data_IF_191551716813
#
_entry.id   IF_191551716813
#
_cell.length_a   1.000
_cell.length_b   1.000
_cell.length_c   1.000
_cell.angle_alpha   90.00
_cell.angle_beta   90.00
_cell.angle_gamma   90.00
#
_symmetry.space_group_name_H-M   'P 1'
#
loop_
_entity.id
_entity.type
_entity.pdbx_description
1 polymer ?
#
# COMPACT_ATOMS: atom_id res chain seq x y z
N UNK A 1 11.21 -12.13 -17.33
CA UNK A 1 9.76 -11.32 -17.17
C UNK A 1 10.31 -10.27 -15.52
N UNK A 2 9.92 -9.50 -15.26
CA UNK A 2 10.17 -8.89 -13.68
C UNK A 2 8.73 -9.27 -12.93
N UNK A 3 8.92 -9.78 -11.89
CA UNK A 3 7.78 -9.92 -11.08
C UNK A 3 7.66 -8.83 -9.97
N UNK A 4 6.18 -8.38 -8.85
CA UNK A 4 6.20 -7.47 -8.32
C UNK A 4 5.31 -8.14 -7.38
N UNK A 5 5.22 -7.77 -6.19
CA UNK A 5 4.30 -7.91 -5.08
C UNK A 5 3.44 -6.58 -4.82
N UNK A 6 2.13 -6.35 -5.15
CA UNK A 6 1.60 -4.93 -4.87
C UNK A 6 0.32 -4.99 -4.07
N UNK A 7 0.72 -3.95 -3.03
CA UNK A 7 -0.14 -4.01 -1.69
C UNK A 7 -1.29 -3.13 -2.06
N UNK A 8 -1.86 -3.87 -2.05
CA UNK A 8 -3.78 -3.41 -2.45
C UNK A 8 -4.75 -3.44 -1.62
N UNK A 9 -5.30 -2.14 -1.51
CA UNK A 9 -6.56 -1.83 -0.66
C UNK A 9 -7.72 -2.04 -1.07
N UNK A 10 -7.74 -1.82 -2.38
CA UNK A 10 -8.71 -1.42 -3.11
C UNK A 10 -9.40 -0.07 -2.76
N UNK A 11 -8.71 0.97 -2.74
CA UNK A 11 -9.00 2.04 -2.97
C UNK A 11 -8.19 2.68 -3.93
N UNK A 12 -8.55 3.97 -4.12
CA UNK A 12 -8.02 4.84 -5.49
C UNK A 12 -6.85 4.42 -5.65
N UNK A 13 -5.52 5.16 -4.97
CA UNK A 13 -4.53 4.99 -4.46
C UNK A 13 -3.60 3.85 -4.99
N UNK A 14 -4.08 2.91 -4.39
CA UNK A 14 -3.48 1.44 -4.30
C UNK A 14 -4.03 0.62 -5.69
N UNK A 15 -5.05 0.70 -6.31
CA UNK A 15 -5.59 0.47 -7.39
C UNK A 15 -4.88 1.11 -8.65
N UNK A 16 -4.70 2.21 -8.89
CA UNK A 16 -3.55 3.24 -9.06
C UNK A 16 -1.98 2.63 -9.46
N UNK A 17 -1.73 2.39 -8.16
CA UNK A 17 -0.76 1.78 -8.05
C UNK A 17 -0.22 0.54 -9.24
N UNK A 18 -1.36 -0.24 -8.93
CA UNK A 18 -1.03 -2.00 -9.03
C UNK A 18 -1.27 -1.45 -10.66
N UNK A 19 -2.10 -0.12 -11.28
CA UNK A 19 -2.46 -0.08 -12.74
C UNK A 19 -1.06 0.10 -13.47
N UNK A 20 0.00 0.99 -12.50
CA UNK A 20 1.44 1.18 -12.96
C UNK A 20 2.30 0.37 -13.12
N UNK A 21 2.24 -0.58 -11.85
CA UNK A 21 3.09 -1.61 -12.45
C UNK A 21 2.84 -2.92 -12.93
N UNK A 22 1.60 -3.05 -13.56
CA UNK A 22 1.45 -3.62 -14.68
C UNK A 22 2.09 -3.00 -16.09
N UNK A 23 1.51 -0.94 -16.61
CA UNK A 23 2.30 -0.78 -17.12
C UNK A 23 4.23 -0.74 -17.36
N UNK A 24 4.23 -0.77 -16.17
CA UNK A 24 5.96 -1.14 -15.92
C UNK A 24 6.36 -2.67 -16.65
N UNK A 25 5.18 -4.02 -17.11
CA UNK A 25 5.20 -4.80 -17.60
C UNK A 25 5.73 -5.99 -16.52
N UNK A 26 5.51 -5.40 -15.34
CA UNK A 26 5.16 -6.88 -14.33
C UNK A 26 4.65 -7.69 -14.55
N UNK A 27 4.75 -8.85 -14.01
CA UNK A 27 3.92 -10.29 -13.52
C UNK A 27 3.53 -9.88 -12.04
N UNK A 28 2.38 -9.75 -12.15
CA UNK A 28 2.17 -8.83 -10.74
C UNK A 28 1.32 -10.07 -9.56
N UNK A 29 1.70 -9.53 -8.50
CA UNK A 29 0.89 -10.59 -7.34
C UNK A 29 0.42 -9.66 -6.22
N UNK A 30 -1.25 -9.18 -6.38
CA UNK A 30 -1.70 -8.63 -5.49
C UNK A 30 -1.83 -9.09 -3.93
N UNK A 31 -1.94 -8.59 -3.08
CA UNK A 31 -1.55 -8.82 -1.28
C UNK A 31 -2.36 -7.62 -0.64
N UNK A 32 -3.58 -8.06 -0.43
CA UNK A 32 -4.36 -7.37 0.55
C UNK A 32 -4.59 -7.49 2.42
N UNK A 33 -4.46 -6.75 2.77
CA UNK A 33 -4.68 -6.99 4.10
C UNK A 33 -5.98 -6.95 5.54
N UNK A 34 -6.27 -8.21 5.60
CA UNK A 34 -7.53 -7.70 6.77
C UNK A 34 -6.60 -7.90 8.05
N UNK A 35 -6.77 -6.38 8.77
CA UNK A 35 -6.38 -6.11 10.03
C UNK A 35 -7.07 -5.45 11.43
N UNK A 36 -8.46 -5.98 10.61
CA UNK A 36 -9.49 -5.43 11.98
C UNK A 36 -10.27 -3.69 11.49
N UNK A 37 -9.67 -3.61 10.27
CA UNK A 37 -10.71 -2.23 9.42
C UNK A 37 -11.89 -2.61 9.76
N UNK A 38 -12.50 -1.33 9.91
CA UNK A 38 -14.24 -0.96 9.90
C UNK A 38 -14.82 -1.32 8.87
N UNK A 39 -14.17 -1.45 7.89
CA UNK A 39 -14.75 -2.01 6.27
C UNK A 39 -14.39 -2.69 5.60
N UNK A 40 -14.93 -4.18 5.25
CA UNK A 40 -14.50 -5.23 4.59
C UNK A 40 -15.29 -4.86 3.16
N UNK A 41 -15.21 -3.75 2.47
CA UNK A 41 -15.88 -3.47 1.40
C UNK A 41 -14.52 -2.93 1.00
N UNK A 42 -13.38 -2.74 0.69
CA UNK A 42 -12.39 -2.22 0.32
C UNK A 42 -11.61 -3.71 0.02
N UNK A 43 -11.68 -4.86 0.77
CA UNK A 43 -11.24 -6.12 0.28
C UNK A 43 -11.76 -7.06 -0.83
N UNK A 44 -13.59 -6.24 -1.25
CA UNK A 44 -13.99 -6.88 -1.95
C UNK A 44 -14.20 -6.01 -3.11
N UNK A 45 -13.35 -4.64 -3.34
CA UNK A 45 -13.01 -3.66 -4.31
C UNK A 45 -11.91 -4.36 -4.45
N UNK A 46 -10.94 -4.89 -3.55
CA UNK A 46 -9.34 -5.48 -4.25
C UNK A 46 -10.02 -6.64 -5.06
N UNK A 47 -10.73 -7.58 -4.56
CA UNK A 47 -11.00 -8.76 -5.13
C UNK A 47 -11.41 -8.21 -6.22
N UNK A 48 -12.48 -8.00 -6.94
CA UNK A 48 -13.23 -7.29 -8.40
C UNK A 48 -11.86 -6.98 -8.93
N UNK A 49 -11.04 -5.56 -8.44
CA UNK A 49 -10.25 -5.05 -9.13
C UNK A 49 -8.54 -6.15 -9.43
N UNK A 50 -8.38 -7.18 -9.27
CA UNK A 50 -7.95 -8.00 -9.14
C UNK A 50 -8.07 -9.15 -10.64
N UNK A 51 -9.18 -9.28 -9.96
CA UNK A 51 -10.80 -10.11 -11.24
C UNK A 51 -10.64 -9.50 -12.53
N UNK A 52 -10.63 -7.95 -12.47
CA UNK A 52 -11.01 -7.52 -13.71
C UNK A 52 -9.16 -7.26 -15.14
N UNK A 53 -8.40 -7.80 -13.71
CA UNK A 53 -6.77 -7.27 -14.69
C UNK A 53 -6.15 -9.23 -14.34
N UNK A 54 -7.26 -9.86 -14.39
CA UNK A 54 -6.48 -11.10 -14.49
C UNK A 54 -5.30 -11.72 -13.66
N UNK A 55 -5.32 -10.82 -12.52
CA UNK A 55 -4.35 -10.76 -11.47
C UNK A 55 -4.49 -11.91 -10.01
N UNK A 56 -3.00 -12.37 -9.50
CA UNK A 56 -3.03 -13.13 -8.67
C UNK A 56 -3.37 -12.44 -7.83
N UNK A 57 -4.44 -13.36 -6.52
CA UNK A 57 -4.76 -12.28 -5.16
C UNK A 57 -5.03 -13.17 -4.35
N UNK A 58 -4.02 -12.46 -3.51
CA UNK A 58 -4.08 -13.23 -1.69
C UNK A 58 -4.82 -12.24 -0.62
N UNK A 59 -5.60 -12.21 0.14
CA UNK A 59 -5.59 -11.68 1.31
C UNK A 59 -4.98 -12.14 2.45
N UNK A 60 -4.29 -11.93 3.41
CA UNK A 60 -3.89 -12.30 4.45
C UNK A 60 -4.66 -11.57 6.12
N UNK A 61 -4.53 -12.62 6.46
CA UNK A 61 -5.42 -11.61 7.85
C UNK A 61 -4.44 -11.60 8.52
N UNK A 62 -4.47 -10.34 9.38
CA UNK A 62 -3.46 -10.40 10.67
C UNK A 62 -4.42 -8.81 11.53
N UNK A 63 -4.78 -10.11 13.41
CA UNK A 63 -4.88 -9.21 14.30
C UNK A 63 -3.80 -7.51 14.89
N UNK A 64 -4.65 -6.61 14.41
CA UNK A 64 -4.01 -5.63 14.55
C UNK A 64 -5.18 -4.78 15.43
N UNK A 65 -5.76 -5.76 16.46
CA UNK A 65 -7.05 -5.08 17.56
C UNK A 65 -6.02 -4.18 18.36
N UNK A 66 -5.05 -4.70 18.48
CA UNK A 66 -4.02 -4.44 19.87
C UNK A 66 -3.94 -2.77 19.61
N UNK A 67 -3.41 -2.79 18.45
CA UNK A 67 -3.06 -1.51 17.80
C UNK A 67 -3.77 -0.24 18.45
N UNK A 68 -4.13 0.59 18.95
CA UNK A 68 -4.63 2.27 19.19
C UNK A 68 -4.32 3.10 17.75
N UNK A 69 -6.08 3.44 16.95
CA UNK A 69 -5.80 4.20 15.89
C UNK A 69 -7.80 4.04 15.98
N UNK A 70 -7.59 4.94 15.44
CA UNK A 70 -9.27 5.96 15.16
C UNK A 70 -9.49 4.48 14.20
N UNK A 71 -8.92 3.75 13.60
CA UNK A 71 -9.11 2.89 11.80
C UNK A 71 -9.40 1.53 12.86
N UNK A 72 -8.95 1.21 14.31
CA UNK A 72 -9.01 -0.31 14.44
C UNK A 72 -9.89 -0.16 15.86
N UNK A 73 -9.82 0.95 16.51
CA UNK A 73 -10.74 1.11 17.66
C UNK A 73 -12.46 1.65 16.95
N UNK A 74 -13.36 1.15 18.02
CA UNK A 74 -14.95 1.48 17.52
C UNK A 74 -15.27 2.89 18.57
N UNK A 75 -14.52 2.98 19.71
CA UNK A 75 -14.79 4.00 20.46
C UNK A 75 -13.81 5.62 20.29
N UNK A 76 -12.53 5.46 19.22
CA UNK A 76 -12.04 6.89 18.67
C UNK A 76 -12.76 7.13 17.77
N UNK A 77 -13.31 8.59 17.05
CA UNK A 77 -14.00 9.48 16.37
C UNK A 77 -13.08 9.24 15.11
N UNK A 78 -13.40 8.97 13.41
CA UNK A 78 -12.58 9.73 12.98
C UNK A 78 -13.05 10.58 12.27
N UNK A 79 -12.40 12.02 12.79
CA UNK A 79 -12.58 13.56 11.90
C UNK A 79 -12.82 13.80 10.09
N UNK A 80 -13.93 14.04 10.03
CA UNK A 80 -14.37 13.93 8.54
C UNK A 80 -13.67 15.29 7.90
N UNK A 81 -13.21 16.00 8.96
CA UNK A 81 -12.72 17.79 8.26
C UNK A 81 -11.42 17.85 8.81
N UNK A 82 -10.26 18.31 8.45
CA UNK A 82 -9.06 18.91 9.02
C UNK A 82 -9.21 20.41 8.51
N UNK A 83 -9.11 21.01 9.29
CA UNK A 83 -8.90 22.29 9.32
C UNK A 83 -7.59 22.91 10.63
N UNK A 84 -6.74 22.49 9.57
CA UNK A 84 -6.00 23.47 10.49
C UNK A 84 -4.47 22.90 10.06
N UNK A 85 -2.83 23.04 10.23
CA UNK A 85 -1.74 22.65 9.90
C UNK A 85 -1.42 21.50 10.19
N UNK A 86 -0.89 20.78 8.74
CA UNK A 86 -0.94 19.67 8.60
C UNK A 86 0.69 19.46 9.01
N UNK A 87 1.69 20.55 9.66
CA UNK A 87 2.70 19.93 9.21
C UNK A 87 3.63 19.59 10.84
N UNK A 88 2.73 18.96 11.69
CA UNK A 88 3.47 18.77 12.98
C UNK A 88 2.68 17.76 13.60
N UNK A 89 1.54 16.46 13.98
CA UNK A 89 1.47 16.06 14.91
C UNK A 89 1.09 14.77 14.13
N UNK A 90 1.32 13.66 14.20
CA UNK A 90 1.28 12.14 13.57
C UNK A 90 -0.67 12.11 13.93
N UNK A 91 -1.56 11.84 12.81
CA UNK A 91 -2.84 12.10 12.94
C UNK A 91 -3.14 10.18 13.59
N UNK A 92 -4.59 10.87 14.33
CA UNK A 92 -5.21 10.12 14.94
C UNK A 92 -5.71 8.64 14.14
N UNK A 93 -5.17 8.72 12.85
CA UNK A 93 -5.71 6.99 12.28
C UNK A 93 -4.52 6.52 11.64
N UNK A 94 -3.58 7.28 11.93
CA UNK A 94 -1.92 6.19 12.01
C UNK A 94 -2.28 5.12 12.95
N UNK A 95 -2.30 3.87 12.37
CA UNK A 95 -2.02 2.67 13.14
C UNK A 95 -0.36 2.52 13.44
N UNK A 96 -0.24 2.22 14.79
CA UNK A 96 1.43 2.26 14.72
C UNK A 96 2.12 0.93 13.58
N UNK A 97 3.09 1.44 13.21
CA UNK A 97 4.28 0.54 12.33
C UNK A 97 3.04 0.23 11.06
N UNK A 98 1.99 -0.12 11.08
CA UNK A 98 1.18 -0.68 9.88
C UNK A 98 2.04 -1.18 8.26
N UNK A 99 3.12 0.09 7.50
CA UNK A 99 2.98 0.06 6.77
C UNK A 99 4.64 -1.03 6.84
N UNK A 100 5.10 -0.75 8.14
CA UNK A 100 6.51 -1.57 8.68
C UNK A 100 5.87 -3.04 8.55
N UNK A 101 4.76 -3.79 9.10
CA UNK A 101 4.31 -4.78 8.93
C UNK A 101 4.04 -5.19 7.47
N UNK A 102 3.11 -4.75 7.17
CA UNK A 102 2.63 -4.83 5.57
C UNK A 102 3.83 -5.42 4.21
N UNK A 103 4.83 -4.13 4.49
CA UNK A 103 6.03 -4.25 3.76
C UNK A 103 6.78 -5.41 4.34
N UNK A 104 7.39 -6.00 5.38
CA UNK A 104 7.88 -7.63 5.92
C UNK A 104 7.10 -8.08 5.53
N UNK A 105 5.76 -8.43 5.49
CA UNK A 105 4.94 -9.32 4.97
C UNK A 105 4.99 -9.65 3.74
N UNK A 106 4.89 -8.34 2.77
CA UNK A 106 5.38 -8.34 1.39
C UNK A 106 6.50 -8.55 0.73
N UNK A 107 7.42 -8.52 1.66
CA UNK A 107 9.06 -9.01 1.37
C UNK A 107 9.07 -10.59 1.34
N UNK A 108 8.72 -10.99 2.35
CA UNK A 108 8.44 -12.26 2.17
C UNK A 108 7.87 -13.36 1.07
N UNK A 109 6.77 -12.48 0.69
CA UNK A 109 6.46 -13.02 -0.23
C UNK A 109 6.75 -12.27 -1.59
N UNK A 110 7.57 -11.71 -2.17
CA UNK A 110 8.24 -11.65 -2.82
C UNK A 110 10.07 -12.30 -3.19
N UNK A 111 10.69 -12.79 -2.26
CA UNK A 111 11.25 -14.06 -2.33
C UNK A 111 10.47 -15.63 -2.13
N UNK A 112 9.40 -15.77 -2.10
CA UNK A 112 9.00 -16.65 -2.38
C UNK A 112 8.00 -16.54 -3.76
N UNK A 113 7.92 -16.01 -4.29
CA UNK A 113 7.47 -15.77 -5.65
C UNK A 113 8.43 -15.14 -7.03
N UNK A 114 9.72 -15.61 -6.54
CA UNK A 114 10.69 -15.01 -7.03
C UNK A 114 10.59 -13.25 -7.78
N UNK A 115 10.02 -12.21 -6.83
CA UNK A 115 9.84 -10.93 -6.70
C UNK A 115 10.85 -10.27 -6.89
N UNK A 116 11.23 -9.10 -7.46
CA UNK A 116 12.45 -8.12 -6.81
C UNK A 116 11.27 -6.52 -6.42
N UNK A 117 10.31 -6.94 -6.50
CA UNK A 117 9.78 -4.98 -6.17
C UNK A 117 8.60 -5.63 -5.43
N UNK A 118 8.23 -4.47 -4.87
CA UNK A 118 7.17 -4.30 -3.48
C UNK A 118 6.61 -2.93 -4.17
N UNK A 119 5.41 -2.70 -4.84
CA UNK A 119 4.59 -1.65 -4.99
C UNK A 119 3.60 -1.14 -3.68
N UNK A 120 3.78 -0.24 -3.62
CA UNK A 120 2.54 0.66 -2.60
C UNK A 120 2.37 1.99 -2.87
N UNK A 121 0.78 2.31 -2.81
CA UNK A 121 -0.24 3.42 -3.11
C UNK A 121 0.04 4.11 -1.72
N UNK A 122 1.51 5.05 -1.45
CA UNK A 122 1.44 5.96 0.30
C UNK A 122 2.05 6.84 -0.94
N UNK A 123 1.46 8.09 -0.02
CA UNK A 123 1.54 9.43 -0.40
C UNK A 123 1.67 10.36 0.71
N UNK A 124 2.73 11.21 -0.12
CA UNK A 124 2.67 12.11 1.06
C UNK A 124 1.92 14.01 1.37
N UNK A 125 1.40 13.37 0.42
CA UNK A 125 0.61 14.62 -0.09
C UNK A 125 -0.79 14.74 0.52
N UNK A 126 -1.01 13.94 0.85
CA UNK A 126 -2.43 13.95 1.14
C UNK A 126 -2.26 13.34 2.69
N UNK A 127 -1.12 12.67 3.38
CA UNK A 127 -0.84 11.93 4.21
C UNK A 127 0.86 12.25 4.99
N UNK A 128 1.13 13.41 5.11
CA UNK A 128 2.39 13.99 5.15
C UNK A 128 2.80 13.66 6.73
N UNK A 129 2.25 13.36 7.77
CA UNK A 129 1.85 13.05 9.35
C UNK A 129 2.16 11.77 9.44
N UNK A 130 2.46 10.71 8.25
CA UNK A 130 2.96 9.18 8.34
C UNK A 130 4.29 8.97 8.39
N UNK A 131 4.77 8.70 9.54
CA UNK A 131 5.99 8.38 9.42
C UNK A 131 6.55 7.35 8.76
N UNK A 132 5.79 5.97 8.43
CA UNK A 132 6.18 4.94 7.79
C UNK A 132 5.20 5.24 5.94
N UNK A 133 5.43 6.76 5.77
CA UNK A 133 4.93 7.13 4.24
C UNK A 133 6.08 7.58 3.48
N UNK A 134 7.20 8.08 4.19
CA UNK A 134 8.27 8.79 4.47
C UNK A 134 9.30 8.75 3.24
N UNK A 135 10.21 9.42 2.26
CA UNK A 135 10.81 8.72 1.04
C UNK A 135 11.85 8.10 1.87
N UNK A 136 12.47 8.77 3.19
CA UNK A 136 13.66 8.07 4.07
C UNK A 136 13.56 7.12 4.80
N UNK A 137 11.82 6.53 5.21
CA UNK A 137 11.78 5.63 5.59
C UNK A 137 11.50 4.48 4.64
N UNK A 138 11.29 4.65 3.47
CA UNK A 138 11.23 3.30 2.17
C UNK A 138 12.67 3.27 2.15
N UNK A 139 13.76 4.26 2.12
CA UNK A 139 15.45 4.11 1.59
C UNK A 139 15.89 3.53 2.83
N UNK A 140 15.45 3.27 4.00
CA UNK A 140 15.88 2.84 5.35
C UNK A 140 15.39 1.50 5.35
N UNK A 141 14.14 1.24 4.83
CA UNK A 141 13.41 -0.25 4.72
C UNK A 141 13.87 -1.10 3.84
N UNK A 142 14.40 -0.78 2.31
CA UNK A 142 15.71 -1.24 1.46
C UNK A 142 16.79 -1.74 1.97
N UNK A 143 17.60 -0.92 2.57
CA UNK A 143 18.37 -1.09 3.33
C UNK A 143 18.13 -2.19 4.31
N UNK A 144 17.29 -2.46 5.17
CA UNK A 144 17.01 -3.67 5.73
C UNK A 144 16.94 -4.60 5.06
N UNK A 145 16.03 -4.97 3.86
CA UNK A 145 16.04 -5.68 2.89
C UNK A 145 16.79 -6.46 2.39
N UNK A 146 18.36 -5.24 1.95
CA UNK A 146 19.84 -5.57 1.25
C UNK A 146 20.42 -6.59 2.24
N UNK A 147 19.90 -6.27 3.69
CA UNK A 147 21.12 -7.22 4.46
C UNK A 147 20.31 -8.37 5.56
N UNK A 148 18.76 -7.98 5.36
CA UNK A 148 17.80 -9.24 6.07
C UNK A 148 17.06 -10.09 5.17
N UNK A 149 17.59 -10.16 3.79
CA UNK A 149 16.55 -11.15 3.26
C UNK A 149 17.42 -11.75 2.41
N UNK A 150 17.01 -13.31 1.96
CA UNK A 150 18.24 -14.16 0.73
C UNK A 150 18.44 -13.37 -0.11
N UNK A 151 17.72 -12.70 -1.22
CA UNK A 151 17.30 -11.57 -2.05
C UNK A 151 18.73 -10.72 -1.67
N UNK A 152 18.77 -10.09 -0.97
CA UNK A 152 18.77 -8.47 -0.85
C UNK A 152 20.52 -9.23 -0.41
N UNK A 153 21.01 -10.59 0.68
CA UNK A 153 22.72 -11.13 0.75
C UNK A 153 23.16 -12.02 -0.75
N UNK A 154 22.52 -12.37 -1.47
CA UNK A 154 22.66 -12.80 -3.02
C UNK A 154 22.84 -11.85 -4.33
N UNK A 155 22.69 -10.49 -3.65
CA UNK A 155 23.12 -8.97 -5.07
C UNK A 155 22.01 -8.57 -5.33
N UNK A 156 20.38 -9.38 -4.62
CA UNK A 156 19.21 -9.28 -5.43
C UNK A 156 18.64 -8.41 -5.12
N UNK A 157 18.75 -7.59 -4.38
CA UNK A 157 17.92 -6.80 -3.23
C UNK A 157 16.34 -6.48 -3.88
N UNK A 158 15.39 -6.60 -3.00
CA UNK A 158 13.76 -6.16 -3.23
C UNK A 158 13.98 -4.84 -3.26
N UNK A 159 13.14 -3.82 -4.46
CA UNK A 159 13.25 -1.92 -4.32
C UNK A 159 11.68 -1.96 -4.24
N UNK A 160 11.58 -1.04 -3.30
CA UNK A 160 9.88 -0.56 -2.55
C UNK A 160 9.79 0.83 -4.32
N UNK A 161 8.49 -0.08 -4.73
CA UNK A 161 8.32 1.27 -5.77
C UNK A 161 7.03 2.17 -5.05
N UNK A 162 7.06 3.04 -5.14
CA UNK A 162 5.88 3.90 -4.56
C UNK A 162 5.94 5.17 -5.48
N UNK A 163 4.97 4.61 -6.67
CA UNK A 163 4.98 5.73 -7.99
C UNK A 163 4.22 7.00 -7.87
N UNK A 164 3.28 6.99 -6.67
CA UNK A 164 2.18 8.16 -6.51
C UNK A 164 2.74 9.15 -5.26
N UNK A 165 3.96 8.62 -4.42
CA UNK A 165 4.43 9.15 -3.32
C UNK A 165 4.31 10.91 -3.13
N UNK A 166 4.59 11.73 -4.29
CA UNK A 166 4.40 12.48 -4.93
C UNK A 166 3.29 13.31 -5.33
N UNK A 167 2.36 12.94 -5.69
CA UNK A 167 1.14 13.06 -6.66
C UNK A 167 0.15 14.12 -5.41
N UNK A 168 -0.47 14.66 -5.92
CA UNK A 168 -1.85 15.32 -5.83
C UNK A 168 -2.81 14.21 -6.05
N UNK A 169 -4.30 14.14 -5.24
CA UNK A 169 -5.41 13.56 -5.92
C UNK A 169 -6.49 13.68 -7.16
N UNK A 170 -5.58 14.44 -7.40
CA UNK A 170 -6.11 15.24 -8.62
C UNK A 170 -5.41 14.27 -10.16
N UNK A 171 -3.55 14.41 -9.61
CA UNK A 171 -2.39 13.80 -10.46
C UNK A 171 -2.77 11.90 -10.13
N UNK A 172 -3.09 11.28 -9.09
CA UNK A 172 -3.65 10.12 -8.98
C UNK A 172 -4.43 9.99 -9.85
N UNK A 173 -6.02 10.17 -9.87
CA UNK A 173 -6.89 10.22 -10.63
C UNK A 173 -6.45 10.06 -12.03
N UNK A 174 -6.03 11.25 -12.01
CA UNK A 174 -5.66 11.22 -13.90
C UNK A 174 -4.63 10.17 -14.45
N UNK A 175 -3.37 9.83 -13.62
CA UNK A 175 -2.52 8.66 -14.12
C UNK A 175 -3.84 7.20 -14.16
N UNK A 176 -4.55 7.31 -13.48
CA UNK A 176 -5.19 5.93 -12.89
C UNK A 176 -6.35 6.20 -14.13
N UNK A 177 -6.68 7.23 -14.63
CA UNK A 177 -7.45 7.25 -16.41
C UNK A 177 -6.09 7.00 -17.35
N UNK A 178 -5.28 7.69 -17.49
CA UNK A 178 -4.40 6.91 -18.10
C UNK A 178 -3.56 6.00 -18.71
N UNK A 179 -3.87 5.39 -17.21
CA UNK A 179 -3.21 4.15 -17.57
C UNK A 179 -4.58 2.54 -17.82
N UNK A 180 -5.52 3.01 -17.46
CA UNK A 180 -7.45 2.34 -17.93
C UNK A 180 -7.12 1.98 -16.30
N UNK A 181 -7.41 2.26 -15.29
CA UNK A 181 -7.50 1.82 -14.18
C UNK A 181 -8.79 1.64 -14.22
N UNK A 182 -9.26 0.57 -13.60
CA UNK A 182 -10.89 0.55 -13.09
C UNK A 182 -11.56 1.04 -11.94
N UNK A 183 -11.11 2.32 -11.94
CA UNK A 183 -11.15 3.24 -10.72
C UNK A 183 -12.69 3.42 -10.25
N UNK A 184 -13.99 3.11 -11.37
CA UNK A 184 -15.49 2.72 -10.87
C UNK A 184 -15.47 1.79 -9.89
N UNK A 185 -14.72 0.42 -9.88
CA UNK A 185 -14.75 -0.25 -8.85
C UNK A 185 -14.02 -0.36 -7.48
N UNK A 186 -13.19 1.23 -7.35
CA UNK A 186 -12.81 1.36 -5.99
C UNK A 186 -13.75 1.77 -5.15
N UNK A 187 -12.92 1.80 -3.68
CA UNK A 187 -13.80 2.07 -2.94
C UNK A 187 -12.36 2.71 -1.49
N UNK A 188 -12.62 4.06 -1.14
CA UNK A 188 -12.45 5.26 -0.27
C UNK A 188 -13.11 5.16 0.71
N UNK A 189 -12.74 4.87 2.28
CA UNK A 189 -13.65 4.69 3.32
C UNK A 189 -13.43 6.23 3.94
N UNK A 190 -12.40 6.70 3.44
CA UNK A 190 -12.16 8.37 4.34
C UNK A 190 -11.80 9.60 3.06
#
# INVERSE_FOLDING_TARGET
MTRAVVLLSGGLDSTTTLAQAISDGCEVFAVSFRYGQRHSRELVSATEVCRQYGVMHTIIDINLSSFRSALTKEDIDVPMDREGSLDKEIPITYVPARNIIFLSIAAGLCESVDADRIYIGANVVDYSGYPDCRPEFFRSFEGMLEKGTKAGVEGSPIKIMAPILHMSKADIVRLGKELGAPLHLTWSCY
#
